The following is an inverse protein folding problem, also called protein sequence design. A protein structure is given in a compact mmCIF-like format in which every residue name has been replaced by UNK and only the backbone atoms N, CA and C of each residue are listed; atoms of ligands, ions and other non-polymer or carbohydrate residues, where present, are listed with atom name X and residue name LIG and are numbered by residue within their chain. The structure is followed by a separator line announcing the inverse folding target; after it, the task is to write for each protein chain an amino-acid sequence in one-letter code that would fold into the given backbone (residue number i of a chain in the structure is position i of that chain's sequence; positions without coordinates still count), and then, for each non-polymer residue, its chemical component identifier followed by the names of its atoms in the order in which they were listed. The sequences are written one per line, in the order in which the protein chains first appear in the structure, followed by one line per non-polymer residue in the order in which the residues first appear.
data_IF_523006679428
#
_entry.id   IF_523006679428
#
_cell.length_a   1.000
_cell.length_b   1.000
_cell.length_c   1.000
_cell.angle_alpha   90.00
_cell.angle_beta   90.00
_cell.angle_gamma   90.00
#
_symmetry.space_group_name_H-M   'P 1'
#
loop_
_entity.id
_entity.type
_entity.pdbx_description
1 polymer ?
#
# COMPACT_ATOMS: atom_id res chain seq x y z
N UNK A 1 -3.52 21.16 34.06
CA UNK A 1 -3.01 21.52 32.75
C UNK A 1 -2.21 19.81 31.60
N UNK A 2 -3.09 19.02 31.32
CA UNK A 2 -2.55 17.67 31.35
C UNK A 2 -2.63 17.93 29.75
N UNK A 3 -1.89 18.73 28.72
CA UNK A 3 -1.88 18.75 27.53
C UNK A 3 -0.78 17.72 26.86
N UNK A 4 0.05 17.09 27.73
CA UNK A 4 1.60 16.21 26.86
C UNK A 4 0.95 14.70 26.88
N UNK A 5 -0.11 14.06 26.93
CA UNK A 5 -0.17 12.43 26.84
C UNK A 5 -0.33 11.76 25.62
N UNK A 6 -0.48 12.64 24.73
CA UNK A 6 -0.82 12.12 22.98
C UNK A 6 0.75 12.48 22.62
N UNK A 7 1.64 12.96 22.89
CA UNK A 7 3.07 13.39 22.18
C UNK A 7 3.65 12.38 21.23
N UNK A 8 3.80 11.43 21.81
CA UNK A 8 4.38 10.01 21.24
C UNK A 8 3.64 9.45 20.11
N UNK A 9 2.36 9.21 19.94
CA UNK A 9 1.77 9.05 19.00
C UNK A 9 1.90 9.73 18.18
N UNK A 10 1.74 10.98 18.07
CA UNK A 10 1.89 12.29 16.91
C UNK A 10 3.16 12.38 16.51
N UNK A 11 4.34 12.06 17.26
CA UNK A 11 5.42 12.40 16.75
C UNK A 11 5.71 10.79 15.93
N UNK A 12 5.33 9.68 16.43
CA UNK A 12 5.32 8.41 15.54
C UNK A 12 4.61 8.30 14.44
N UNK A 13 3.84 8.92 14.17
CA UNK A 13 2.78 9.63 12.56
C UNK A 13 3.84 10.21 11.94
N UNK A 14 4.26 11.32 12.40
CA UNK A 14 5.26 12.21 11.81
C UNK A 14 6.67 11.32 11.10
N UNK A 15 6.60 10.10 11.77
CA UNK A 15 7.83 9.64 11.36
C UNK A 15 7.43 8.18 10.00
N UNK A 16 6.01 7.84 10.19
CA UNK A 16 5.51 7.22 9.47
C UNK A 16 5.41 8.33 8.44
N UNK A 17 4.91 9.24 8.12
CA UNK A 17 4.50 10.26 6.90
C UNK A 17 6.00 10.65 6.58
N UNK A 18 6.69 10.96 6.87
CA UNK A 18 8.12 11.34 6.76
C UNK A 18 9.15 9.72 5.99
N UNK A 19 8.45 8.60 6.48
CA UNK A 19 9.23 7.32 5.63
C UNK A 19 8.18 7.44 4.26
N UNK A 20 6.87 7.47 4.58
CA UNK A 20 6.16 7.60 3.62
C UNK A 20 6.72 8.21 2.56
N UNK A 21 6.63 9.93 2.64
CA UNK A 21 7.56 10.65 1.47
C UNK A 21 8.75 10.10 0.84
N UNK A 22 9.67 9.58 1.76
CA UNK A 22 11.12 9.36 1.42
C UNK A 22 10.65 8.18 0.38
N UNK A 23 10.23 7.11 0.88
CA UNK A 23 10.11 5.98 0.37
C UNK A 23 9.21 6.66 -1.84
N UNK A 24 8.28 7.37 -1.47
CA UNK A 24 7.30 8.18 -2.58
C UNK A 24 9.02 8.86 -3.29
N UNK A 25 9.52 9.97 -2.66
CA UNK A 25 10.85 10.64 -3.49
C UNK A 25 11.72 9.54 -3.94
N UNK A 26 12.09 8.36 -3.64
CA UNK A 26 12.98 7.11 -4.17
C UNK A 26 12.04 6.30 -5.64
N UNK A 27 10.87 6.60 -5.29
CA UNK A 27 10.09 6.03 -6.39
C UNK A 27 9.88 7.00 -7.79
N UNK A 28 9.80 8.06 -7.48
CA UNK A 28 9.78 9.27 -8.40
C UNK A 28 11.14 9.42 -8.87
N UNK A 29 12.07 9.11 -8.46
CA UNK A 29 13.16 9.28 -9.05
C UNK A 29 13.56 7.99 -9.78
N UNK A 30 12.85 6.79 -9.51
CA UNK A 30 13.24 5.45 -10.76
C UNK A 30 12.17 5.94 -11.37
N UNK A 31 10.72 6.44 -11.21
CA UNK A 31 10.13 6.71 -12.94
C UNK A 31 10.39 7.93 -13.81
N UNK A 32 11.48 8.44 -12.98
CA UNK A 32 11.88 9.61 -14.07
C UNK A 32 13.23 8.58 -14.76
N UNK A 33 14.09 7.98 -13.87
CA UNK A 33 14.96 7.40 -14.26
C UNK A 33 14.54 6.72 -15.55
N UNK A 34 13.41 5.55 -15.12
CA UNK A 34 12.82 4.82 -16.69
C UNK A 34 12.27 5.72 -17.47
N UNK A 35 11.45 6.81 -17.32
CA UNK A 35 10.73 7.29 -18.26
C UNK A 35 11.87 8.18 -19.19
N UNK A 36 13.22 8.68 -18.72
CA UNK A 36 14.40 8.91 -19.92
C UNK A 36 14.74 8.12 -20.67
N UNK A 37 14.42 6.56 -20.24
CA UNK A 37 15.56 5.56 -21.01
C UNK A 37 13.88 4.82 -21.81
N UNK A 38 12.46 5.08 -21.52
CA UNK A 38 11.44 4.77 -22.19
C UNK A 38 11.29 4.56 -23.53
N UNK A 39 11.83 5.57 -24.29
CA UNK A 39 12.05 5.67 -25.96
C UNK A 39 12.79 4.44 -26.65
N UNK A 40 14.00 4.32 -25.62
CA UNK A 40 14.78 3.10 -26.01
C UNK A 40 14.30 1.84 -25.70
N UNK A 41 13.74 1.75 -24.78
CA UNK A 41 12.92 0.44 -24.26
C UNK A 41 11.90 0.33 -25.29
N UNK A 42 10.95 1.24 -25.32
CA UNK A 42 9.59 1.28 -26.92
C UNK A 42 10.46 0.61 -28.06
N UNK A 43 11.54 1.16 -28.77
CA UNK A 43 12.12 1.00 -30.06
C UNK A 43 12.67 -0.49 -30.08
N UNK A 44 12.58 -1.32 -28.91
CA UNK A 44 13.27 -2.71 -28.47
C UNK A 44 12.22 -3.50 -28.73
N UNK A 45 11.07 -2.89 -27.72
CA UNK A 45 9.66 -3.67 -27.62
C UNK A 45 9.11 -4.32 -28.61
N UNK A 46 9.03 -4.14 -29.89
CA UNK A 46 8.00 -4.35 -30.77
C UNK A 46 8.85 -5.99 -31.52
N UNK A 47 10.02 -6.10 -30.97
CA UNK A 47 10.87 -7.33 -31.35
C UNK A 47 10.99 -8.29 -30.07
N UNK A 48 10.29 -7.87 -28.76
CA UNK A 48 10.37 -8.81 -27.68
C UNK A 48 8.61 -9.08 -27.68
N UNK A 49 7.56 -8.38 -28.54
CA UNK A 49 6.70 -8.76 -28.20
C UNK A 49 6.30 -10.30 -29.12
N UNK A 50 6.13 -11.14 -28.29
CA UNK A 50 5.90 -12.50 -28.85
C UNK A 50 4.26 -12.60 -28.60
N UNK A 51 3.25 -12.07 -29.72
CA UNK A 51 1.75 -11.42 -29.54
C UNK A 51 0.70 -12.05 -30.65
N UNK A 52 -0.31 -12.91 -30.64
CA UNK A 52 -0.99 -13.25 -31.51
C UNK A 52 -1.84 -11.32 -31.95
N UNK A 53 -1.38 -10.49 -31.02
CA UNK A 53 -1.60 -8.75 -31.33
C UNK A 53 -0.92 -7.58 -31.29
N UNK A 54 0.07 -7.69 -31.68
CA UNK A 54 1.27 -6.79 -30.84
C UNK A 54 0.92 -5.32 -30.76
N UNK A 55 -0.01 -4.58 -31.79
CA UNK A 55 0.24 -3.30 -31.75
C UNK A 55 -0.82 -3.38 -30.59
N UNK A 56 -2.00 -4.18 -30.03
CA UNK A 56 -2.91 -3.74 -29.20
C UNK A 56 -2.14 -4.08 -28.01
N UNK A 57 -0.85 -5.15 -27.68
CA UNK A 57 -0.15 -4.90 -26.53
C UNK A 57 0.57 -3.77 -26.27
N UNK A 58 0.81 -3.42 -27.15
CA UNK A 58 2.51 -2.30 -27.34
C UNK A 58 1.65 -0.53 -26.70
N UNK A 59 0.18 -0.87 -27.19
CA UNK A 59 -0.75 0.34 -26.71
C UNK A 59 -1.24 0.10 -25.42
N UNK A 60 -1.55 -1.32 -24.61
CA UNK A 60 -1.76 -1.24 -23.37
C UNK A 60 -0.58 -0.93 -22.70
N UNK A 61 0.96 -1.47 -22.84
CA UNK A 61 1.73 -1.31 -22.79
C UNK A 61 2.10 0.35 -22.47
N UNK A 62 2.08 1.04 -23.54
CA UNK A 62 2.11 1.97 -23.41
C UNK A 62 1.18 3.23 -22.28
N UNK A 63 -0.48 2.43 -22.47
CA UNK A 63 -1.18 3.46 -21.52
C UNK A 63 -0.66 3.39 -20.15
N UNK A 64 -0.39 1.88 -19.90
CA UNK A 64 -0.36 1.70 -18.27
C UNK A 64 1.04 2.57 -17.69
N UNK A 65 2.20 2.87 -18.46
CA UNK A 65 3.49 3.29 -18.29
C UNK A 65 2.99 4.47 -17.87
N UNK A 66 2.42 5.47 -19.21
CA UNK A 66 1.81 6.47 -18.80
C UNK A 66 1.23 6.35 -17.19
N UNK A 67 0.18 5.79 -17.54
CA UNK A 67 -0.55 5.58 -16.04
C UNK A 67 -0.05 5.32 -14.83
N UNK A 68 0.80 4.85 -14.58
CA UNK A 68 1.99 4.15 -13.63
C UNK A 68 2.93 5.28 -13.07
N UNK A 69 3.41 6.13 -13.96
CA UNK A 69 4.27 7.53 -14.40
C UNK A 69 4.05 8.46 -13.73
N UNK A 70 2.08 8.75 -14.17
CA UNK A 70 1.45 10.11 -12.95
C UNK A 70 0.75 9.03 -12.01
N UNK A 71 0.41 7.95 -11.89
CA UNK A 71 0.36 7.50 -10.76
C UNK A 71 1.41 7.69 -9.28
N UNK A 72 2.45 7.26 -9.90
CA UNK A 72 4.14 7.55 -8.72
C UNK A 72 3.83 9.13 -8.20
N UNK A 73 4.03 10.21 -8.95
CA UNK A 73 3.93 11.55 -8.92
C UNK A 73 2.69 11.96 -8.00
N UNK A 74 1.33 11.28 -8.41
CA UNK A 74 0.11 11.32 -7.35
C UNK A 74 0.68 11.30 -6.72
N UNK A 75 1.32 10.16 -6.43
CA UNK A 75 1.39 9.78 -4.44
C UNK A 75 2.56 10.10 -4.27
N UNK A 76 3.61 11.03 -4.79
CA UNK A 76 4.82 11.91 -3.80
C UNK A 76 3.90 12.94 -3.48
N UNK A 77 2.86 13.51 -4.38
CA UNK A 77 2.01 14.77 -3.99
C UNK A 77 1.13 14.12 -2.71
N UNK A 78 0.57 13.15 -2.71
CA UNK A 78 -0.42 12.80 -1.31
C UNK A 78 0.80 12.23 -0.34
N UNK A 79 2.09 12.46 -0.19
CA UNK A 79 2.72 12.06 0.87
C UNK A 79 3.60 13.44 1.24
N UNK A 80 3.65 14.53 0.38
CA UNK A 80 3.88 15.66 1.15
C UNK A 80 2.63 16.09 1.51
N UNK A 81 1.35 16.29 1.50
CA UNK A 81 0.07 16.30 2.55
C UNK A 81 0.49 15.04 3.11
N UNK A 82 0.78 14.07 3.81
CA UNK A 82 0.71 13.18 4.45
C UNK A 82 1.82 13.78 5.91
N UNK A 83 2.78 14.23 4.97
CA UNK A 83 3.86 15.33 6.37
C UNK A 83 3.41 16.33 6.96
N UNK A 84 2.20 17.11 5.71
CA UNK A 84 1.89 18.10 5.82
C UNK A 84 0.47 17.98 7.21
N UNK A 85 0.19 16.98 7.26
CA UNK A 85 -0.86 16.58 7.97
C UNK A 85 -0.44 15.90 9.46
N UNK A 86 0.88 15.68 9.45
CA UNK A 86 1.40 14.87 10.40
C UNK A 86 2.05 15.78 11.61
N UNK A 87 2.31 17.22 10.78
CA UNK A 87 3.13 18.34 11.49
C UNK A 87 1.83 19.16 12.37
N UNK A 88 0.50 19.59 11.28
CA UNK A 88 -0.05 20.30 11.95
C UNK A 88 -1.45 19.56 12.85
N UNK A 89 -1.21 18.27 12.65
CA UNK A 89 -1.85 17.09 13.90
C UNK A 89 -0.73 17.15 15.17
N UNK A 90 0.11 17.42 15.06
CA UNK A 90 1.10 18.29 16.76
C UNK A 90 1.06 19.20 16.78
N UNK A 91 0.60 20.02 15.71
CA UNK A 91 0.58 21.95 16.25
C UNK A 91 -1.05 22.22 16.95
N UNK A 92 -1.82 20.84 16.62
CA UNK A 92 -3.17 20.83 16.84
C UNK A 92 -4.12 21.58 16.40
N UNK A 93 -3.81 22.01 15.00
CA UNK A 93 -4.06 22.81 14.05
C UNK A 93 -5.35 22.43 13.08
N UNK A 94 -6.55 22.81 13.09
CA UNK A 94 -8.21 21.92 12.91
C UNK A 94 -7.38 21.67 11.13
N UNK A 95 -6.36 22.10 10.56
CA UNK A 95 -6.60 22.47 8.84
C UNK A 95 -5.76 20.86 8.72
N UNK A 96 -5.46 19.85 9.37
CA UNK A 96 -4.78 18.46 9.26
C UNK A 96 -5.87 18.10 8.70
N UNK A 97 -7.21 18.13 8.83
CA UNK A 97 -8.30 17.74 8.50
C UNK A 97 -8.49 17.24 6.87
N UNK A 98 -8.48 18.89 6.56
CA UNK A 98 -8.20 19.15 5.01
C UNK A 98 -6.62 18.93 4.62
N UNK A 99 -5.75 18.82 5.21
CA UNK A 99 -4.73 17.83 4.54
C UNK A 99 -4.60 16.32 4.64
N UNK A 100 -5.45 15.80 5.61
CA UNK A 100 -5.70 13.98 5.06
C UNK A 100 -6.69 14.23 4.23
N UNK A 101 -7.39 14.77 4.04
CA UNK A 101 -8.95 14.62 2.61
C UNK A 101 -8.12 14.88 1.08
N UNK A 102 -6.93 15.40 1.20
CA UNK A 102 -5.88 16.03 -0.08
C UNK A 102 -5.03 14.29 -0.22
N UNK A 103 -4.62 14.12 0.55
CA UNK A 103 -3.56 12.72 0.95
C UNK A 103 -4.76 11.75 0.01
N UNK A 104 -5.78 11.63 0.95
CA UNK A 104 -6.54 10.38 0.53
C UNK A 104 -7.07 10.25 -0.69
N UNK A 105 -7.58 11.93 -0.82
CA UNK A 105 -7.80 11.58 -2.96
C UNK A 105 -6.35 11.54 -3.70
N UNK A 106 -5.03 12.02 -3.04
CA UNK A 106 -4.07 11.44 -4.15
C UNK A 106 -3.74 10.30 -3.92
N UNK A 107 -3.74 9.57 -3.00
CA UNK A 107 -4.01 8.12 -2.70
C UNK A 107 -4.91 7.14 -3.53
N UNK A 108 -5.91 7.56 -3.67
CA UNK A 108 -7.42 7.19 -4.09
C UNK A 108 -7.12 7.13 -5.96
N UNK A 109 -6.84 8.36 -6.22
CA UNK A 109 -6.69 8.28 -7.53
C UNK A 109 -5.35 7.94 -8.17
N UNK A 110 -3.97 7.74 -7.21
CA UNK A 110 -3.16 6.60 -7.55
C UNK A 110 -4.08 5.21 -8.05
N UNK A 111 -4.36 4.40 -6.98
CA UNK A 111 -5.03 3.41 -6.98
C UNK A 111 -6.16 3.15 -8.57
N UNK A 112 -6.88 4.22 -8.68
CA UNK A 112 -7.30 3.81 -9.75
C UNK A 112 -6.89 4.25 -11.35
N UNK A 113 -5.24 4.28 -11.42
CA UNK A 113 -4.46 4.64 -12.29
C UNK A 113 -3.56 2.81 -12.71
N UNK A 114 -3.78 1.95 -11.36
CA UNK A 114 -3.57 0.83 -11.71
C UNK A 114 -4.19 -0.08 -12.49
N UNK A 115 -5.50 0.98 -13.09
CA UNK A 115 -6.31 -0.25 -13.63
C UNK A 115 -6.21 -0.58 -15.01
N UNK A 116 -5.32 -0.05 -15.79
CA UNK A 116 -4.46 0.27 -16.98
C UNK A 116 -3.75 -0.64 -16.95
N UNK A 117 -2.90 -0.88 -15.91
CA UNK A 117 -1.89 -2.14 -15.34
C UNK A 117 -3.02 -3.37 -15.41
N UNK A 118 -4.02 -3.50 -14.81
CA UNK A 118 -4.52 -4.12 -14.25
C UNK A 118 -5.10 -5.12 -15.69
N UNK A 119 -5.24 -4.27 -16.88
CA UNK A 119 -5.95 -4.72 -17.93
C UNK A 119 -4.88 -4.88 -18.92
N UNK A 120 -3.55 -4.22 -19.11
CA UNK A 120 -2.42 -4.92 -19.80
C UNK A 120 -1.70 -6.17 -19.45
N UNK A 121 -1.82 -6.47 -17.89
CA UNK A 121 -1.56 -7.92 -17.37
C UNK A 121 -2.45 -8.83 -17.80
N UNK A 122 -3.91 -8.73 -17.86
CA UNK A 122 -4.95 -9.69 -17.93
C UNK A 122 -4.91 -10.13 -19.35
N UNK A 123 -5.03 -9.08 -20.06
CA UNK A 123 -5.13 -9.07 -21.88
C UNK A 123 -4.01 -9.54 -22.16
N UNK A 124 -3.14 -9.16 -21.87
CA UNK A 124 -1.64 -9.49 -22.13
C UNK A 124 -1.56 -11.02 -21.70
N UNK A 125 -1.54 -11.39 -20.50
CA UNK A 125 -1.57 -12.77 -20.48
C UNK A 125 -2.33 -14.02 -20.88
N UNK A 126 -3.49 -13.47 -22.23
CA UNK A 126 -4.43 -13.75 -22.72
C UNK A 126 -3.61 -14.59 -24.44
N UNK A 127 -2.94 -12.80 -24.54
CA UNK A 127 -2.82 -13.08 -25.87
C UNK A 127 -1.26 -12.99 -26.03
N UNK A 128 -0.33 -13.22 -25.70
CA UNK A 128 1.10 -13.39 -25.51
C UNK A 128 1.29 -14.68 -24.06
N UNK A 129 2.46 -15.61 -24.77
CA UNK A 129 3.40 -15.84 -23.57
C UNK A 129 4.17 -15.00 -23.01
N UNK A 130 4.69 -13.67 -22.65
CA UNK A 130 5.59 -13.08 -22.01
C UNK A 130 5.40 -13.42 -20.57
N UNK A 131 6.89 -14.04 -19.95
CA UNK A 131 7.18 -13.86 -18.79
C UNK A 131 6.97 -12.43 -18.55
N UNK A 132 7.12 -11.29 -18.50
CA UNK A 132 6.50 -10.16 -17.83
C UNK A 132 4.89 -9.53 -17.82
N UNK A 133 4.36 -10.49 -18.57
CA UNK A 133 2.50 -9.98 -18.46
C UNK A 133 2.30 -11.39 -17.49
N UNK A 134 2.59 -11.17 -16.33
CA UNK A 134 1.20 -12.12 -15.44
C UNK A 134 -0.37 -11.93 -14.89
N UNK A 135 -0.75 -12.76 -15.15
CA UNK A 135 -2.04 -12.63 -14.55
C UNK A 135 -2.46 -12.33 -13.43
N UNK A 136 -1.55 -12.91 -12.53
CA UNK A 136 -1.72 -12.52 -10.92
C UNK A 136 -1.33 -11.30 -10.66
N UNK A 137 -0.31 -10.90 -11.11
CA UNK A 137 -0.19 -9.01 -11.13
C UNK A 137 -1.28 -8.48 -12.10
N UNK A 138 -2.15 -8.66 -12.45
CA UNK A 138 -3.14 -7.67 -13.60
C UNK A 138 -4.28 -8.29 -12.65
N UNK A 139 -4.86 -9.28 -11.66
CA UNK A 139 -5.58 -9.56 -10.54
C UNK A 139 -5.10 -8.64 -9.65
N UNK A 140 -4.32 -8.43 -9.27
CA UNK A 140 -3.98 -7.89 -7.71
C UNK A 140 -3.71 -6.22 -8.52
N UNK A 141 -3.33 -5.73 -9.87
CA UNK A 141 -3.73 -4.43 -9.53
C UNK A 141 -5.27 -4.27 -9.69
N UNK A 142 -6.26 -5.21 -10.66
CA UNK A 142 -7.83 -4.76 -10.74
C UNK A 142 -8.08 -4.81 -9.07
N UNK A 143 -7.72 -5.48 -8.22
CA UNK A 143 -8.55 -5.85 -6.86
C UNK A 143 -7.79 -4.27 -6.10
N UNK A 144 -6.52 -4.21 -6.09
CA UNK A 144 -6.53 -2.41 -5.30
C UNK A 144 -6.95 -1.34 -6.07
N UNK A 145 -7.24 -1.54 -7.03
CA UNK A 145 -7.89 -0.17 -7.74
C UNK A 145 -9.43 -0.65 -7.28
N UNK A 146 -10.31 -1.69 -7.80
CA UNK A 146 -11.49 -2.37 -7.03
C UNK A 146 -11.89 -1.70 -5.36
N UNK A 147 -11.06 -2.22 -4.76
CA UNK A 147 -11.40 -2.18 -3.75
C UNK A 147 -10.72 -1.25 -2.58
N UNK A 148 -9.75 -0.21 -3.08
CA UNK A 148 -9.21 1.04 -2.53
C UNK A 148 -9.77 2.22 -3.35
N UNK A 149 -9.87 2.04 -4.16
CA UNK A 149 -10.46 3.41 -4.63
C UNK A 149 -11.80 3.70 -4.45
N UNK A 150 -12.80 3.16 -4.12
CA UNK A 150 -13.93 4.21 -4.23
C UNK A 150 -13.87 4.24 -2.75
N UNK A 151 -13.67 3.47 -1.56
CA UNK A 151 -13.76 3.69 0.07
C UNK A 151 -12.91 4.91 0.31
N UNK A 152 -11.80 4.86 -0.76
CA UNK A 152 -10.71 6.04 0.13
C UNK A 152 -11.13 7.56 -0.78
N UNK A 153 -11.66 7.42 -2.21
CA UNK A 153 -12.26 9.01 -2.70
C UNK A 153 -13.43 9.31 -1.55
N UNK A 154 -14.59 8.62 -1.39
CA UNK A 154 -15.26 8.92 -0.29
C UNK A 154 -15.14 9.42 0.59
N UNK A 155 -14.25 8.95 1.33
CA UNK A 155 -13.18 9.21 2.79
C UNK A 155 -13.16 10.42 2.50
N UNK A 156 -12.18 10.52 1.61
CA UNK A 156 -11.65 12.20 1.09
C UNK A 156 -12.58 13.44 1.03
N UNK A 157 -13.61 13.12 0.21
CA UNK A 157 -14.82 13.98 -0.03
C UNK A 157 -15.51 13.96 1.28
N UNK A 158 -15.98 12.94 1.89
CA UNK A 158 -16.74 13.40 3.35
C UNK A 158 -15.60 14.17 3.77
N UNK A 159 -14.27 14.46 4.71
CA UNK A 159 -13.41 14.92 5.28
C UNK A 159 -13.96 16.38 5.14
N UNK A 160 -14.16 16.64 3.92
CA UNK A 160 -14.41 18.24 3.59
C UNK A 160 -15.39 18.86 4.11
N UNK A 161 -16.64 18.21 4.63
CA UNK A 161 -17.77 18.46 5.74
C UNK A 161 -16.95 17.86 7.10
N UNK A 162 -15.72 18.06 7.92
CA UNK A 162 -15.50 17.67 9.23
C UNK A 162 -16.43 17.72 10.07
N UNK A 163 -17.44 18.96 10.08
CA UNK A 163 -18.94 18.48 11.33
C UNK A 163 -19.14 17.43 10.96
N UNK A 164 -19.32 16.92 10.15
CA UNK A 164 -20.44 15.45 9.60
C UNK A 164 -19.28 13.99 10.20
N UNK A 165 -19.33 14.04 11.48
CA UNK A 165 -18.56 12.69 11.67
C UNK A 165 -18.94 11.68 11.52
N UNK A 166 -20.67 11.01 11.31
CA UNK A 166 -21.35 9.90 11.18
C UNK A 166 -20.37 9.25 10.12
N UNK A 167 -20.35 10.22 8.84
CA UNK A 167 -19.97 9.71 7.38
C UNK A 167 -19.08 9.19 7.28
N UNK A 168 -17.90 10.11 8.25
CA UNK A 168 -16.45 10.08 8.07
C UNK A 168 -15.70 8.72 8.68
N UNK A 169 -16.47 8.68 10.03
CA UNK A 169 -16.14 7.28 10.67
C UNK A 169 -16.93 5.72 9.93
N UNK A 170 -17.53 5.90 9.23
CA UNK A 170 -18.38 5.31 8.46
C UNK A 170 -17.25 4.70 7.26
N UNK A 171 -16.50 5.20 6.44
CA UNK A 171 -15.47 5.12 5.51
C UNK A 171 -14.36 5.52 6.33
N UNK A 172 -13.78 5.50 6.93
CA UNK A 172 -12.68 5.06 8.04
C UNK A 172 -12.84 3.71 8.16
N UNK A 173 -13.88 3.15 9.08
CA UNK A 173 -13.72 1.69 9.49
C UNK A 173 -13.90 0.57 8.42
N UNK A 174 -14.29 1.83 7.43
CA UNK A 174 -14.66 0.47 5.91
C UNK A 174 -13.11 0.33 4.91
N UNK A 175 -12.33 1.77 5.28
CA UNK A 175 -11.37 1.84 4.50
C UNK A 175 -9.73 1.01 5.46
N UNK A 176 -10.04 1.41 6.45
CA UNK A 176 -8.64 0.59 7.05
C UNK A 176 -8.93 -0.95 6.98
N UNK A 177 -9.66 -1.71 7.22
CA UNK A 177 -9.12 -3.20 7.36
C UNK A 177 -9.56 -3.70 5.24
N UNK A 178 -9.87 -2.85 4.28
CA UNK A 178 -9.58 -3.11 2.93
C UNK A 178 -8.11 -2.70 2.82
N UNK A 179 -7.39 -1.64 3.47
CA UNK A 179 -6.10 -1.48 3.07
C UNK A 179 -5.36 -2.61 3.30
N UNK A 180 -5.55 -2.79 4.69
CA UNK A 180 -4.71 -4.61 4.91
C UNK A 180 -4.99 -5.87 4.38
N UNK A 181 -6.40 -5.78 3.48
CA UNK A 181 -6.73 -6.49 3.18
C UNK A 181 -5.91 -6.70 1.46
N UNK A 182 -5.74 -5.85 1.09
CA UNK A 182 -5.25 -5.48 -0.29
C UNK A 182 -3.86 -5.67 -0.02
N UNK A 183 -3.37 -5.40 0.94
CA UNK A 183 -1.81 -5.83 1.30
C UNK A 183 -1.58 -7.02 0.94
N UNK A 184 -2.61 -7.74 1.90
CA UNK A 184 -2.64 -9.22 1.57
C UNK A 184 -3.02 -10.14 0.25
N UNK A 185 -3.55 -9.14 -0.31
CA UNK A 185 -4.04 -9.78 -2.03
C UNK A 185 -2.62 -9.73 -2.66
N UNK A 186 -2.00 -8.41 -2.50
CA UNK A 186 -1.01 -7.49 -3.65
C UNK A 186 0.27 -9.06 -3.44
N UNK A 187 0.41 -8.91 -1.69
CA UNK A 187 1.77 -9.91 -1.30
C UNK A 187 1.77 -11.43 -1.97
N UNK A 188 0.10 -11.89 -1.36
CA UNK A 188 -0.23 -13.16 -1.47
C UNK A 188 -0.39 -13.56 -3.01
N UNK A 189 -0.66 -12.67 -3.81
CA UNK A 189 -0.52 -13.14 -5.32
C UNK A 189 1.16 -12.61 -5.72
N UNK A 190 2.07 -12.26 -5.35
CA UNK A 190 3.52 -11.69 -5.72
C UNK A 190 3.84 -13.23 -5.35
N UNK A 191 3.52 -13.80 -4.13
CA UNK A 191 3.94 -15.36 -4.03
C UNK A 191 3.78 -16.05 -4.23
N UNK A 192 2.31 -16.47 -4.59
CA UNK A 192 2.32 -17.31 -5.91
C UNK A 192 2.92 -17.39 -7.14
N UNK A 193 3.35 -16.09 -7.22
CA UNK A 193 3.85 -15.76 -8.94
C UNK A 193 5.39 -16.34 -8.73
N UNK A 194 6.46 -16.00 -7.36
CA UNK A 194 7.09 -16.25 -6.94
C UNK A 194 7.63 -17.98 -6.90
N UNK A 195 7.13 -18.50 -6.24
CA UNK A 195 6.53 -19.76 -6.35
C UNK A 195 6.38 -20.56 -7.75
N UNK A 196 5.49 -20.42 -8.33
CA UNK A 196 5.11 -20.81 -9.57
C UNK A 196 6.41 -21.19 -10.63
N UNK A 197 7.63 -19.82 -10.19
CA UNK A 197 8.57 -19.64 -11.42
C UNK A 197 10.18 -20.30 -10.40
N UNK A 198 10.03 -20.98 -9.17
CA UNK A 198 10.98 -22.03 -8.50
C UNK A 198 10.85 -22.97 -8.78
N UNK A 199 9.73 -23.62 -8.70
CA UNK A 199 9.40 -25.49 -9.02
C UNK A 199 8.96 -25.94 -7.85
N UNK A 200 9.20 -27.14 -7.63
CA UNK A 200 8.71 -27.70 -6.49
C UNK A 200 10.18 -28.32 -5.44
N UNK A 201 10.97 -28.62 -6.38
CA UNK A 201 12.20 -28.93 -5.61
C UNK A 201 13.30 -28.01 -4.86
N UNK A 202 12.41 -26.74 -4.44
CA UNK A 202 13.86 -25.92 -3.84
C UNK A 202 13.06 -25.01 -2.40
N UNK A 203 11.92 -25.77 -1.92
CA UNK A 203 11.52 -25.33 -0.76
C UNK A 203 12.39 -25.49 -0.11
N UNK A 204 13.57 -24.47 0.62
CA UNK A 204 13.57 -24.39 2.19
C UNK A 204 13.18 -23.98 3.05
N UNK A 205 13.97 -24.02 4.35
CA UNK A 205 12.91 -23.34 5.55
C UNK A 205 12.82 -22.09 5.52
N UNK A 206 14.06 -21.17 5.11
CA UNK A 206 13.84 -19.67 4.92
C UNK A 206 12.63 -19.36 3.59
N UNK A 207 12.59 -20.34 2.76
CA UNK A 207 11.52 -20.15 1.54
C UNK A 207 9.82 -20.07 2.60
N UNK A 208 9.70 -20.86 3.49
CA UNK A 208 8.64 -21.51 4.11
C UNK A 208 8.21 -20.40 5.55
N UNK A 209 9.32 -19.93 6.04
CA UNK A 209 9.39 -18.66 6.57
C UNK A 209 8.21 -17.81 5.54
N UNK A 210 9.33 -17.29 4.51
CA UNK A 210 8.90 -16.36 3.80
C UNK A 210 7.59 -16.27 3.42
N UNK A 211 6.77 -17.67 2.87
CA UNK A 211 5.82 -18.34 2.93
C UNK A 211 4.61 -18.20 3.83
N UNK A 212 4.79 -18.19 4.51
CA UNK A 212 3.83 -18.23 5.78
C UNK A 212 4.16 -16.61 6.52
N UNK A 213 4.48 -15.79 6.43
CA UNK A 213 4.85 -14.69 6.94
C UNK A 213 3.57 -13.65 5.57
N UNK A 214 3.83 -13.88 4.24
CA UNK A 214 3.02 -13.44 2.97
C UNK A 214 1.89 -13.96 2.96
N UNK A 215 1.29 -14.97 3.64
CA UNK A 215 0.05 -15.89 3.79
C UNK A 215 -0.61 -14.83 4.51
N UNK A 216 -0.04 -15.55 6.08
CA UNK A 216 -0.85 -15.39 7.37
C UNK A 216 -0.51 -14.24 8.27
N UNK A 217 0.61 -13.59 7.98
CA UNK A 217 0.92 -12.20 8.95
C UNK A 217 -0.07 -11.18 8.35
N UNK A 218 -0.42 -11.02 7.57
CA UNK A 218 -0.94 -9.91 6.96
C UNK A 218 -2.90 -10.32 6.84
N UNK A 219 -2.58 -11.45 6.72
CA UNK A 219 -4.47 -12.13 6.87
C UNK A 219 -4.70 -11.91 8.57
N UNK A 220 -4.26 -12.60 9.54
CA UNK A 220 -3.93 -12.17 10.54
C UNK A 220 -4.22 -10.51 10.70
N UNK A 221 -3.57 -9.55 10.46
CA UNK A 221 -3.54 -8.24 10.69
C UNK A 221 -4.76 -7.74 10.14
N UNK A 222 -5.80 -8.16 8.42
CA UNK A 222 -6.71 -7.83 7.77
C UNK A 222 -7.88 -8.19 9.06
N UNK A 223 -7.60 -9.45 9.46
CA UNK A 223 -8.68 -9.71 10.37
C UNK A 223 -9.20 -8.89 11.99
N UNK A 224 -7.86 -9.16 12.31
CA UNK A 224 -7.98 -7.86 13.55
C UNK A 224 -8.18 -6.48 13.30
N UNK A 225 -7.94 -5.56 12.36
CA UNK A 225 -8.17 -4.81 11.94
C UNK A 225 -9.72 -4.12 11.84
N UNK A 226 -10.18 -5.88 10.58
CA UNK A 226 -11.65 -5.86 10.32
C UNK A 226 -12.74 -5.72 11.66
N UNK A 227 -12.12 -6.70 12.87
CA UNK A 227 -12.41 -6.94 14.17
C UNK A 227 -12.50 -5.47 15.06
N UNK A 228 -11.55 -5.09 14.99
CA UNK A 228 -11.26 -3.41 15.51
C UNK A 228 -12.88 -2.03 15.31
N UNK A 229 -12.97 -2.42 13.69
CA UNK A 229 -13.71 -1.43 12.53
C UNK A 229 -15.06 -1.87 13.35
N UNK A 230 -15.23 -3.23 13.19
CA UNK A 230 -16.78 -3.77 13.49
C UNK A 230 -16.69 -3.39 15.11
N UNK A 231 -16.19 -3.86 15.93
CA UNK A 231 -16.54 -3.44 17.23
C UNK A 231 -16.42 -1.68 17.49
N UNK A 232 -15.92 -1.22 16.55
CA UNK A 232 -15.90 0.81 16.88
C UNK A 232 -17.43 0.79 16.42
N UNK A 233 -17.64 0.62 15.79
CA UNK A 233 -19.19 1.05 15.17
C UNK A 233 -20.71 0.94 16.13
N UNK A 234 -20.52 -0.10 16.58
CA UNK A 234 -22.18 -0.20 17.48
C UNK A 234 -21.28 0.84 18.82
N UNK A 235 -20.28 0.65 19.31
CA UNK A 235 -19.31 0.91 20.93
C UNK A 235 -19.32 2.63 20.75
N UNK A 236 -18.91 3.16 19.56
CA UNK A 236 -18.17 4.45 19.31
C UNK A 236 -17.16 4.30 20.22
N UNK A 237 -16.34 2.96 20.70
CA UNK A 237 -14.89 3.23 21.77
C UNK A 237 -13.88 2.94 20.80
N UNK A 238 -13.06 3.08 20.78
CA UNK A 238 -11.96 2.57 19.42
C UNK A 238 -11.28 1.31 20.58
N UNK A 239 -10.72 0.43 20.36
CA UNK A 239 -10.12 -0.42 21.06
C UNK A 239 -8.26 -0.84 20.47
N UNK A 240 -8.05 0.43 21.75
CA UNK A 240 -6.52 0.68 21.19
C UNK A 240 -5.58 -0.29 21.46
N UNK A 241 -5.90 -1.09 21.93
CA UNK A 241 -4.70 -2.64 21.85
C UNK A 241 -4.58 -3.49 20.38
N UNK A 242 -6.78 -3.47 19.85
CA UNK A 242 -6.63 -3.89 19.16
C UNK A 242 -5.29 -3.49 17.58
N UNK A 243 -5.82 -1.96 17.38
CA UNK A 243 -5.53 -1.09 16.42
C UNK A 243 -3.59 -1.18 16.51
N UNK A 244 -3.44 -1.00 17.58
CA UNK A 244 -1.76 -1.35 18.21
C UNK A 244 -1.69 -2.73 17.43
N UNK A 245 -2.31 -4.18 17.68
CA UNK A 245 -2.15 -5.54 17.39
C UNK A 245 -2.16 -5.13 15.99
N UNK A 246 -2.96 -4.88 15.45
CA UNK A 246 -2.80 -4.61 13.49
C UNK A 246 -1.65 -3.84 12.91
N UNK A 247 -1.38 -2.73 13.50
CA UNK A 247 0.19 -1.99 13.05
C UNK A 247 0.89 -2.74 13.44
N UNK A 248 1.81 -3.29 14.66
CA UNK A 248 2.67 -4.10 15.04
C UNK A 248 2.71 -5.47 13.73
N UNK A 249 1.24 -6.17 13.43
CA UNK A 249 1.39 -7.20 12.75
C UNK A 249 2.20 -6.93 11.15
N UNK A 250 1.44 -5.86 10.63
CA UNK A 250 1.71 -5.12 9.38
C UNK A 250 3.39 -4.84 8.94
N UNK A 251 3.54 -3.85 10.14
CA UNK A 251 4.64 -3.74 10.57
C UNK A 251 5.74 -4.56 10.53
N UNK A 252 5.57 -5.81 11.58
CA UNK A 252 6.04 -6.95 11.61
C UNK A 252 6.51 -7.72 10.45
N UNK A 253 5.14 -7.46 9.29
CA UNK A 253 5.66 -8.39 8.01
C UNK A 253 6.03 -8.08 7.19
N UNK A 254 6.85 -6.71 7.27
CA UNK A 254 7.33 -5.80 6.26
C UNK A 254 9.09 -6.02 6.50
N UNK A 255 8.99 -6.03 7.90
CA UNK A 255 10.48 -6.53 8.54
C UNK A 255 11.05 -7.98 8.37
N UNK A 256 10.07 -8.75 8.82
CA UNK A 256 10.62 -10.70 8.20
C UNK A 256 10.36 -10.03 6.88
N UNK A 257 9.74 -10.03 5.96
CA UNK A 257 10.18 -9.75 4.13
C UNK A 257 11.36 -8.99 4.30
N UNK A 258 11.90 -8.04 4.70
CA UNK A 258 13.38 -7.74 4.12
C UNK A 258 14.30 -8.41 4.74
N UNK A 259 14.27 -8.83 5.95
CA UNK A 259 15.08 -9.95 6.46
C UNK A 259 15.08 -11.24 5.28
N UNK A 260 13.91 -11.87 5.13
CA UNK A 260 13.74 -12.81 4.00
C UNK A 260 14.35 -12.60 3.02
N UNK A 261 14.09 -11.56 1.93
CA UNK A 261 14.68 -10.73 1.08
C UNK A 261 16.29 -10.66 1.21
N UNK A 262 16.91 -10.96 1.57
CA UNK A 262 18.36 -11.04 1.59
C UNK A 262 19.26 -12.33 1.64
N UNK A 263 18.36 -13.24 1.63
CA UNK A 263 18.66 -15.15 1.28
C UNK A 263 18.11 -15.40 0.44
N UNK A 264 16.98 -14.93 -0.16
CA UNK A 264 16.17 -15.83 -1.41
C UNK A 264 16.07 -14.57 -2.18
N UNK A 265 17.18 -14.20 -3.44
CA UNK A 265 17.17 -13.49 -4.58
C UNK A 265 15.53 -13.37 -5.12
N UNK A 266 14.47 -14.57 -5.31
CA UNK A 266 13.27 -13.74 -6.17
C UNK A 266 12.52 -12.90 -5.35
N UNK A 267 13.21 -12.89 -3.75
CA UNK A 267 11.80 -11.51 -2.99
C UNK A 267 12.89 -10.40 -3.21
N UNK A 268 14.37 -10.58 -3.56
CA UNK A 268 14.61 -9.56 -3.41
C UNK A 268 14.61 -8.26 -4.70
N UNK A 269 14.19 -9.26 -5.76
CA UNK A 269 13.78 -8.39 -6.84
C UNK A 269 12.56 -7.68 -6.80
N UNK A 270 11.47 -8.17 -6.01
CA UNK A 270 9.84 -7.71 -5.36
C UNK A 270 10.04 -6.49 -4.58
N UNK A 271 11.14 -6.45 -4.06
CA UNK A 271 11.68 -5.18 -3.11
C UNK A 271 10.87 -3.88 -3.72
N UNK A 272 11.14 -3.44 -4.76
CA UNK A 272 10.55 -1.94 -5.28
C UNK A 272 9.57 -1.88 -5.46
N UNK A 273 8.77 -3.25 -5.51
CA UNK A 273 7.42 -2.90 -5.95
C UNK A 273 7.08 -3.28 -4.24
N UNK A 274 7.59 -3.66 -3.22
CA UNK A 274 6.62 -3.30 -1.98
C UNK A 274 6.89 -1.78 -1.09
N UNK A 275 5.58 -1.99 -0.25
CA UNK A 275 5.50 -0.84 0.24
C UNK A 275 6.27 -0.59 1.37
N UNK A 276 7.86 -0.84 1.66
CA UNK A 276 8.55 -1.16 2.37
C UNK A 276 8.43 0.46 3.37
N UNK A 277 8.00 1.16 2.98
CA UNK A 277 7.49 2.58 4.35
C UNK A 277 7.38 2.16 5.53
N UNK A 278 6.00 0.85 4.80
CA UNK A 278 5.27 0.28 6.18
C UNK A 278 5.85 -0.72 7.46
N UNK A 279 6.99 -1.00 7.51
CA UNK A 279 7.56 -1.33 8.78
C UNK A 279 7.88 -0.65 9.88
N UNK A 280 7.91 1.21 9.46
CA UNK A 280 7.40 2.38 10.51
C UNK A 280 6.22 2.46 10.90
N UNK A 281 5.41 1.30 10.69
CA UNK A 281 4.20 0.92 11.61
C UNK A 281 4.12 0.16 12.81
N UNK A 282 5.81 -0.39 13.01
CA UNK A 282 5.94 -1.17 14.25
C UNK A 282 5.76 0.36 15.08
N UNK A 283 7.18 1.51 14.69
CA UNK A 283 6.88 2.33 15.91
C UNK A 283 5.48 3.19 16.07
N UNK A 284 4.91 2.92 15.00
CA UNK A 284 3.31 3.78 15.82
C UNK A 284 2.50 3.09 17.04
N UNK A 285 2.76 1.76 16.12
CA UNK A 285 2.31 0.83 17.39
C UNK A 285 2.59 0.70 18.61
N UNK A 286 4.02 0.82 18.46
CA UNK A 286 4.76 0.69 19.86
C UNK A 286 4.12 2.46 20.95
N UNK A 287 4.43 3.33 20.11
CA UNK A 287 3.86 4.73 20.59
C UNK A 287 2.40 4.44 21.33
N UNK A 288 1.61 4.16 20.07
CA UNK A 288 0.09 3.73 20.63
C UNK A 288 0.07 3.10 22.20
N UNK A 289 0.84 1.78 22.07
CA UNK A 289 0.79 1.15 23.10
C UNK A 289 0.66 1.77 24.39
N UNK A 290 1.88 2.14 24.34
CA UNK A 290 2.52 2.86 25.64
C UNK A 290 1.92 4.68 25.84
N UNK A 291 1.26 4.77 24.82
CA UNK A 291 0.29 6.40 25.31
C UNK A 291 -0.74 5.86 26.12
N UNK A 292 -1.17 4.32 25.68
CA UNK A 292 -2.68 3.82 25.85
C UNK A 292 -2.67 3.33 27.24
N UNK A 293 -0.98 2.96 27.76
CA UNK A 293 -1.10 2.15 29.12
C UNK A 293 -0.93 3.72 30.22
N UNK A 294 -0.35 4.60 29.66
CA UNK A 294 -0.45 5.76 30.35
C UNK A 294 -1.62 6.73 30.74
N UNK A 295 -2.74 6.01 29.92
CA UNK A 295 -3.99 6.50 30.13
C UNK A 295 -4.75 5.64 30.83
N UNK A 296 -4.48 4.22 31.44
CA UNK A 296 -5.24 3.86 32.51
C UNK A 296 -4.51 3.64 34.01
N UNK A 297 -3.21 4.22 33.57
CA UNK A 297 -2.86 4.76 35.25
C UNK A 297 -3.41 5.92 35.95
#
# INVERSE_FOLDING_TARGET
MDFDKKTLTKKALLIVAASFLLYNVYQAITTTIFVFHFPLVINQLPNLIESSRPSLQLALFIIQEIAGSVGSYLRLIGAIFAVNCALLLIKNDARYIERLSKLLLFEALYFLLLLPAAINHIVGSVISYSAFLNFYAGVSCLLQAALLFPPLFILSHKLRKPQDRPPILKWAVISAPLYVLVLWIKHGLFWLYALSSSGPQQTGFIEAIGSVNSLLTLLVAAMVATITSISYWPEKKLNTRLVTTALLLVGAYFAIYALVSVWIPIYLSFIPLTDFWLITLLILGIALLRDSSRLSE
#
